data_IF_815170051731
#
_entry.id   IF_815170051731
#
_cell.length_a   1.000
_cell.length_b   1.000
_cell.length_c   1.000
_cell.angle_alpha   90.00
_cell.angle_beta   90.00
_cell.angle_gamma   90.00
#
_symmetry.space_group_name_H-M   'P 1'
#
loop_
_entity.id
_entity.type
_entity.pdbx_description
1 polymer ?
#
# COMPACT_ATOMS: atom_id res chain seq x y z
N UNK A 1 -18.56 -2.45 -0.19
CA UNK A 1 -19.38 -1.09 -0.39
C UNK A 1 -18.64 -0.32 0.48
N UNK A 2 -18.01 1.21 0.06
CA UNK A 2 -17.13 1.95 0.10
C UNK A 2 -17.91 3.66 0.40
N UNK A 3 -18.95 3.55 0.39
CA UNK A 3 -19.79 4.35 0.36
C UNK A 3 -20.62 4.67 1.81
N UNK A 4 -20.44 6.09 2.24
CA UNK A 4 -20.89 6.03 4.17
C UNK A 4 -22.37 5.78 3.63
N UNK A 5 -23.03 5.93 5.03
CA UNK A 5 -24.12 5.47 5.28
C UNK A 5 -25.56 6.15 4.46
N UNK A 6 -25.10 7.45 4.71
CA UNK A 6 -26.34 8.46 3.98
C UNK A 6 -26.24 8.54 2.67
N UNK A 7 -24.97 8.04 1.76
CA UNK A 7 -25.49 8.24 0.62
C UNK A 7 -25.84 6.73 0.60
N UNK A 8 -25.50 5.89 1.31
CA UNK A 8 -26.17 4.35 1.03
C UNK A 8 -27.59 3.92 0.81
N UNK A 9 -27.92 4.72 2.02
CA UNK A 9 -29.37 4.97 2.30
C UNK A 9 -30.39 5.82 1.31
N UNK A 10 -29.60 7.00 0.59
CA UNK A 10 -30.35 7.75 -0.61
C UNK A 10 -30.37 7.48 -2.15
N UNK A 11 -29.36 7.20 -2.10
CA UNK A 11 -28.69 6.94 -3.49
C UNK A 11 -29.00 5.51 -4.13
N UNK A 12 -29.42 5.39 -5.43
CA UNK A 12 -29.99 4.33 -6.46
C UNK A 12 -29.03 3.44 -6.60
N UNK A 13 -27.75 4.12 -6.18
CA UNK A 13 -26.05 3.32 -6.69
C UNK A 13 -25.21 3.03 -5.37
N UNK A 14 -24.22 2.63 -5.61
CA UNK A 14 -23.63 2.99 -4.87
C UNK A 14 -21.79 2.58 -4.80
N UNK A 15 -21.03 3.07 -4.46
CA UNK A 15 -19.44 2.71 -4.55
C UNK A 15 -19.21 1.60 -3.75
N UNK A 16 -18.42 0.78 -4.98
CA UNK A 16 -17.74 -0.45 -4.41
C UNK A 16 -16.17 -0.42 -4.82
N UNK A 17 -15.12 -1.35 -4.35
CA UNK A 17 -14.10 -1.36 -4.50
C UNK A 17 -14.03 -3.30 -4.84
N UNK A 18 -13.51 -3.32 -6.01
CA UNK A 18 -12.93 -4.50 -6.47
C UNK A 18 -12.05 -5.47 -5.14
N UNK A 19 -12.64 -6.53 -4.78
CA UNK A 19 -12.05 -7.86 -4.25
C UNK A 19 -11.49 -8.65 -4.97
N UNK A 20 -10.60 -9.61 -4.92
CA UNK A 20 -9.85 -10.32 -5.71
C UNK A 20 -9.16 -11.23 -4.24
N UNK A 21 -9.50 -12.59 -4.29
CA UNK A 21 -9.08 -13.70 -3.58
C UNK A 21 -8.11 -14.61 -4.10
N UNK A 22 -6.63 -14.67 -3.82
CA UNK A 22 -5.64 -15.45 -4.11
C UNK A 22 -4.89 -16.59 -2.44
N UNK A 23 -4.65 -17.58 -2.65
CA UNK A 23 -4.16 -18.02 -1.96
C UNK A 23 -2.91 -17.69 -1.14
N UNK A 24 -1.93 -17.14 -1.87
CA UNK A 24 -0.37 -16.33 -1.10
C UNK A 24 -1.11 -14.98 -1.83
N UNK A 25 -2.16 -14.25 -1.58
CA UNK A 25 -2.28 -12.60 -1.78
C UNK A 25 -1.66 -12.07 -0.56
N UNK A 26 -0.63 -11.10 -0.89
CA UNK A 26 -0.07 -9.87 -0.60
C UNK A 26 -0.24 -8.73 -1.01
N UNK A 27 -0.66 -7.90 -0.47
CA UNK A 27 -0.36 -6.67 -0.87
C UNK A 27 0.81 -5.81 -1.53
N UNK A 28 0.56 -5.34 -3.05
CA UNK A 28 1.54 -5.11 -4.01
C UNK A 28 2.00 -3.76 -3.55
N UNK A 29 0.42 -2.86 -3.60
CA UNK A 29 0.84 -1.38 -3.99
C UNK A 29 0.04 -0.93 -2.46
N UNK A 30 0.26 0.17 -2.55
CA UNK A 30 -0.12 0.85 -1.00
C UNK A 30 -1.77 1.55 -1.54
N UNK A 31 -2.52 0.89 -2.08
CA UNK A 31 -4.15 0.89 -2.68
C UNK A 31 -4.15 -0.47 -2.80
N UNK A 32 -3.95 -1.41 -1.76
CA UNK A 32 -4.02 -2.74 -1.58
C UNK A 32 -4.62 -2.89 -0.02
N UNK A 33 -5.41 -3.17 0.09
CA UNK A 33 -5.35 -3.69 1.56
C UNK A 33 -6.01 -5.62 1.85
N UNK A 34 -5.29 -6.14 2.55
CA UNK A 34 -5.52 -7.40 2.64
C UNK A 34 -6.45 -7.28 3.88
N UNK A 35 -7.38 -8.59 3.74
CA UNK A 35 -8.88 -9.35 4.00
C UNK A 35 -8.45 -10.74 4.70
N UNK A 36 -8.16 -11.48 5.69
CA UNK A 36 -8.43 -12.26 5.93
C UNK A 36 -9.67 -13.61 5.60
N UNK A 37 -9.54 -14.96 5.94
CA UNK A 37 -10.87 -15.41 5.89
C UNK A 37 -11.85 -14.86 6.80
N UNK A 38 -12.39 -13.68 6.98
CA UNK A 38 -12.74 -12.51 8.01
C UNK A 38 -14.11 -12.10 7.12
N UNK A 39 -15.03 -11.84 7.80
CA UNK A 39 -16.28 -11.17 7.15
C UNK A 39 -17.80 -11.45 6.17
N UNK A 40 -17.17 -13.52 6.22
CA UNK A 40 -17.65 -14.35 5.31
C UNK A 40 -17.20 -15.06 3.99
N UNK A 41 -15.96 -13.83 3.68
CA UNK A 41 -15.00 -14.48 3.16
C UNK A 41 -14.65 -16.04 3.08
N UNK A 42 -14.64 -16.71 1.80
CA UNK A 42 -13.84 -18.12 2.11
C UNK A 42 -12.64 -17.99 1.82
N UNK A 43 -11.60 -17.22 1.05
CA UNK A 43 -10.46 -17.10 1.07
C UNK A 43 -9.77 -15.84 1.50
N UNK A 44 -8.76 -15.58 1.57
CA UNK A 44 -7.53 -14.58 1.81
C UNK A 44 -8.04 -13.84 1.03
N UNK A 45 -8.56 -12.59 0.72
CA UNK A 45 -8.53 -11.62 -0.22
C UNK A 45 -7.89 -10.45 -0.14
N UNK A 46 -7.78 -9.50 -0.98
CA UNK A 46 -7.12 -8.02 -1.22
C UNK A 46 -8.19 -7.30 -1.93
N UNK A 47 -8.55 -6.10 -1.39
CA UNK A 47 -9.32 -4.70 -1.71
C UNK A 47 -8.49 -4.18 -2.23
N UNK A 48 -8.92 -4.03 -3.60
CA UNK A 48 -8.19 -3.31 -4.77
C UNK A 48 -8.62 -1.36 -4.67
N UNK A 49 -8.11 -0.78 -4.09
CA UNK A 49 -8.58 0.67 -4.09
C UNK A 49 -8.30 1.66 -4.93
N UNK A 50 -7.70 1.09 -6.04
CA UNK A 50 -7.60 1.94 -7.32
C UNK A 50 -8.79 1.45 -7.98
N UNK A 51 -9.68 0.19 -7.84
CA UNK A 51 -10.51 -0.48 -9.09
C UNK A 51 -12.25 -0.10 -8.42
N UNK A 52 -12.55 1.10 -8.12
CA UNK A 52 -13.34 1.56 -7.88
C UNK A 52 -14.64 1.70 -8.59
N UNK A 53 -15.79 1.57 -8.62
CA UNK A 53 -17.31 1.42 -9.20
C UNK A 53 -18.11 1.83 -8.41
N UNK A 54 -19.07 2.95 -9.64
CA UNK A 54 -20.34 2.88 -9.04
C UNK A 54 -21.29 1.94 -9.91
N UNK A 55 -22.20 1.12 -8.94
CA UNK A 55 -23.12 0.04 -9.28
C UNK A 55 -24.38 0.13 -8.67
N UNK A 56 -25.56 0.37 -9.73
CA UNK A 56 -26.81 0.17 -9.17
C UNK A 56 -27.00 -1.18 -8.34
N UNK A 57 -27.73 -0.15 -7.09
CA UNK A 57 -28.23 -1.23 -5.81
C UNK A 57 -28.97 -2.54 -6.89
N UNK A 58 -30.24 -2.25 -7.63
CA UNK A 58 -30.29 -3.34 -8.24
C UNK A 58 -29.24 -4.71 -8.74
N UNK A 59 -28.09 -4.43 -9.00
CA UNK A 59 -27.25 -5.23 -9.36
C UNK A 59 -25.72 -5.88 -7.49
N UNK A 60 -26.91 -5.84 -6.66
CA UNK A 60 -26.09 -6.21 -5.72
C UNK A 60 -26.89 -7.16 -5.79
N UNK A 61 -26.21 -8.47 -5.00
CA UNK A 61 -26.82 -9.89 -4.94
C UNK A 61 -27.00 -10.33 -3.55
N UNK A 62 -26.05 -11.15 -3.31
CA UNK A 62 -26.41 -11.23 -1.59
C UNK A 62 -25.55 -10.93 -0.64
N UNK A 63 -25.85 -10.28 0.52
CA UNK A 63 -25.29 -9.97 1.46
C UNK A 63 -24.26 -11.05 2.31
N UNK A 64 -22.92 -10.64 1.80
CA UNK A 64 -21.88 -11.46 2.86
C UNK A 64 -21.59 -11.39 3.99
N UNK A 65 -21.22 -9.77 4.16
CA UNK A 65 -20.93 -10.02 5.67
C UNK A 65 -20.75 -8.32 6.21
N UNK A 66 -20.12 -8.09 7.33
CA UNK A 66 -19.79 -6.88 7.55
C UNK A 66 -18.08 -6.96 7.99
N UNK A 67 -17.22 -5.42 7.91
CA UNK A 67 -16.06 -6.30 7.88
C UNK A 67 -15.60 -4.93 9.48
N UNK A 68 -14.52 -5.91 10.24
CA UNK A 68 -14.27 -4.85 11.99
C UNK A 68 -14.00 -3.27 11.63
N UNK A 69 -14.12 -2.79 12.62
CA UNK A 69 -13.63 -1.59 12.17
C UNK A 69 -12.22 -1.28 11.90
N UNK A 70 -11.18 -2.17 12.51
CA UNK A 70 -10.23 -2.34 12.49
C UNK A 70 -9.14 -2.27 10.57
N UNK A 71 -10.38 -3.10 10.09
CA UNK A 71 -10.32 -2.79 8.81
C UNK A 71 -10.81 -1.87 7.90
N UNK A 72 -11.72 -1.53 8.21
CA UNK A 72 -12.60 0.02 7.55
C UNK A 72 -11.53 0.87 7.74
N UNK A 73 -10.81 1.34 8.93
CA UNK A 73 -9.92 2.35 9.30
C UNK A 73 -8.90 1.84 7.89
N UNK A 74 -8.12 1.17 7.65
CA UNK A 74 -6.98 0.43 6.95
C UNK A 74 -7.35 0.56 5.42
N UNK A 75 -9.02 0.28 4.88
CA UNK A 75 -9.16 0.42 3.84
C UNK A 75 -9.67 1.68 3.25
N UNK A 76 -9.83 2.82 4.47
CA UNK A 76 -10.28 4.49 4.47
C UNK A 76 -8.78 4.83 4.45
N UNK A 77 -7.53 4.14 5.09
CA UNK A 77 -6.22 4.60 4.77
C UNK A 77 -5.47 4.43 3.07
N UNK A 78 -5.50 3.23 2.64
CA UNK A 78 -5.61 2.65 1.50
C UNK A 78 -6.41 3.45 0.38
N UNK A 79 -7.67 3.83 0.41
CA UNK A 79 -8.39 4.86 -0.30
C UNK A 79 -8.04 6.02 -0.31
N UNK A 80 -8.10 6.81 0.86
CA UNK A 80 -7.28 8.68 0.69
C UNK A 80 -6.08 8.28 0.35
N UNK A 81 -4.97 7.69 -0.36
CA UNK A 81 -3.96 7.23 -0.83
C UNK A 81 -3.93 7.32 -2.46
N UNK A 82 -5.00 6.47 -2.81
CA UNK A 82 -5.97 5.92 -4.03
C UNK A 82 -6.41 7.19 -4.72
N UNK A 83 -7.23 8.18 -4.01
CA UNK A 83 -7.65 9.26 -4.41
C UNK A 83 -6.77 10.88 -4.33
N UNK A 84 -5.47 10.52 -4.05
CA UNK A 84 -4.85 11.60 -3.74
C UNK A 84 -5.03 12.09 -2.47
N UNK A 85 -5.47 11.61 -1.38
CA UNK A 85 -5.71 12.83 -0.23
C UNK A 85 -4.63 12.80 0.65
N UNK A 86 -3.67 11.79 0.68
CA UNK A 86 -2.64 11.38 1.10
C UNK A 86 -1.28 11.09 0.55
N UNK A 87 -0.09 11.23 0.59
CA UNK A 87 1.18 10.36 -0.45
C UNK A 87 1.30 8.90 0.24
N UNK A 88 1.07 8.52 -0.78
CA UNK A 88 1.92 6.74 -0.51
C UNK A 88 3.33 6.83 -0.33
N UNK A 89 3.85 7.54 0.07
CA UNK A 89 5.29 7.40 0.21
C UNK A 89 5.65 6.54 1.28
N UNK A 90 6.80 5.53 1.48
CA UNK A 90 6.71 4.70 2.34
C UNK A 90 7.10 5.85 3.91
N UNK A 91 6.33 5.34 5.14
CA UNK A 91 7.73 6.79 5.86
C UNK A 91 8.73 6.22 5.81
N UNK A 92 9.48 5.07 5.04
CA UNK A 92 10.77 4.98 5.16
C UNK A 92 11.07 4.48 3.54
N UNK A 93 12.05 4.91 2.91
CA UNK A 93 12.04 4.76 1.56
C UNK A 93 13.96 3.86 1.98
N UNK A 94 13.79 2.54 2.40
CA UNK A 94 15.28 1.69 2.30
C UNK A 94 15.36 1.34 0.96
N UNK A 95 16.84 1.34 0.59
CA UNK A 95 17.44 0.88 -0.17
C UNK A 95 18.66 0.21 -0.19
N UNK A 96 18.76 -0.93 -0.76
CA UNK A 96 20.22 -1.55 -0.53
C UNK A 96 21.40 -0.85 -1.47
N UNK A 97 22.05 0.04 -1.33
CA UNK A 97 23.19 0.54 -1.68
C UNK A 97 24.36 0.38 -1.86
N UNK A 98 25.41 -0.33 -3.04
CA UNK A 98 26.85 -0.42 -2.64
C UNK A 98 27.28 1.04 -3.11
N UNK A 99 28.75 1.65 -2.07
CA UNK A 99 29.16 2.31 -1.78
C UNK A 99 29.18 3.33 -2.87
N UNK A 100 29.51 3.32 -4.27
CA UNK A 100 29.39 4.26 -5.45
C UNK A 100 27.94 5.09 -5.80
N UNK A 101 26.87 3.68 -5.45
CA UNK A 101 25.31 4.16 -5.48
C UNK A 101 25.19 5.42 -4.61
N UNK A 102 25.63 4.72 -3.00
CA UNK A 102 25.37 5.50 -1.80
C UNK A 102 26.31 7.10 -2.33
N UNK A 103 27.05 7.31 -3.22
CA UNK A 103 27.86 8.75 -3.14
C UNK A 103 27.14 9.14 -3.96
N UNK A 104 26.50 8.69 -4.88
CA UNK A 104 25.84 9.65 -6.18
C UNK A 104 24.69 10.48 -4.96
N UNK A 105 23.54 9.86 -4.40
CA UNK A 105 23.06 10.14 -3.09
C UNK A 105 23.31 11.22 -2.50
N UNK A 106 24.49 10.82 -1.77
CA UNK A 106 25.16 12.04 -1.07
C UNK A 106 25.79 12.95 -1.78
N UNK A 107 26.01 13.23 -2.87
CA UNK A 107 26.71 14.51 -3.68
C UNK A 107 25.50 15.22 -4.88
N UNK A 108 23.95 14.17 -4.59
CA UNK A 108 22.60 14.96 -5.32
C UNK A 108 22.53 16.45 -4.12
N UNK A 109 22.89 16.54 -3.19
CA UNK A 109 21.99 17.24 -2.16
C UNK A 109 20.72 17.06 -1.78
N UNK A 110 20.11 16.75 -2.46
CA UNK A 110 18.22 16.32 -2.46
C UNK A 110 18.20 15.33 -1.58
N UNK A 111 19.20 14.53 -0.69
CA UNK A 111 18.79 13.12 0.28
C UNK A 111 20.37 13.05 1.13
N UNK A 112 19.47 12.74 1.97
CA UNK A 112 20.30 12.14 3.25
C UNK A 112 20.47 10.88 3.35
N UNK A 113 21.22 9.86 3.56
CA UNK A 113 21.19 8.25 3.67
C UNK A 113 21.62 8.25 5.13
N UNK A 114 20.91 7.36 5.92
CA UNK A 114 21.00 6.93 7.15
C UNK A 114 21.16 4.90 7.26
N UNK A 115 22.38 4.46 7.31
CA UNK A 115 22.59 2.73 7.27
C UNK A 115 21.41 2.47 8.15
N UNK A 116 20.48 1.73 8.30
CA UNK A 116 19.47 1.06 8.65
C UNK A 116 19.58 0.09 9.57
N UNK A 117 20.89 -0.63 9.43
CA UNK A 117 21.74 -1.29 10.44
C UNK A 117 22.61 -1.07 10.66
N UNK A 118 23.61 -0.53 11.58
CA UNK A 118 24.78 0.10 11.59
C UNK A 118 26.08 -1.28 11.44
N UNK A 119 25.45 -2.16 12.38
CA UNK A 119 26.11 -3.69 12.59
C UNK A 119 25.88 -4.43 11.32
N UNK A 120 25.08 -4.35 10.65
CA UNK A 120 25.30 -5.03 8.91
C UNK A 120 26.58 -5.46 8.75
N UNK A 121 26.57 -7.13 8.83
CA UNK A 121 28.13 -7.23 8.13
C UNK A 121 27.66 -7.94 6.50
N UNK A 122 26.36 -8.78 6.62
CA UNK A 122 26.27 -9.19 5.14
C UNK A 122 25.70 -7.82 4.25
N UNK A 123 25.68 -8.11 3.26
CA UNK A 123 25.42 -7.14 1.78
C UNK A 123 25.03 -7.80 0.91
N UNK A 124 23.62 -7.30 0.72
CA UNK A 124 22.77 -8.00 -0.50
C UNK A 124 23.23 -7.54 -1.97
N UNK A 125 22.21 -7.47 -3.12
CA UNK A 125 22.84 -6.85 -4.47
C UNK A 125 21.85 -5.56 -3.87
N UNK A 126 22.93 -4.30 -4.69
CA UNK A 126 22.24 -2.98 -4.99
C UNK A 126 21.36 -2.22 -5.87
N UNK A 127 20.06 -2.16 -5.09
CA UNK A 127 19.06 -1.96 -5.32
C UNK A 127 18.93 -1.10 -6.87
N UNK A 128 19.97 -0.34 -7.00
CA UNK A 128 20.27 0.68 -7.91
C UNK A 128 21.01 0.41 -9.56
N UNK A 129 22.05 -0.46 -8.71
CA UNK A 129 22.92 -0.65 -10.26
C UNK A 129 22.84 -2.14 -10.46
N UNK A 130 21.50 -2.91 -9.55
CA UNK A 130 22.09 -3.96 -9.76
C UNK A 130 23.25 -5.27 -10.03
N UNK A 131 24.47 -4.62 -9.67
CA UNK A 131 25.81 -5.11 -10.24
C UNK A 131 26.29 -5.30 -8.72
N UNK A 132 26.53 -4.52 -8.08
CA UNK A 132 27.43 -4.83 -6.52
C UNK A 132 26.68 -5.09 -5.62
N UNK A 133 27.61 -5.08 -4.52
CA UNK A 133 26.94 -5.87 -3.04
C UNK A 133 27.06 -4.28 -2.45
N UNK A 134 25.89 -3.74 -1.78
CA UNK A 134 26.00 -2.90 -0.66
C UNK A 134 25.15 -3.47 0.56
N UNK A 135 24.99 -2.29 1.29
CA UNK A 135 24.38 -2.09 2.74
C UNK A 135 22.45 -1.76 2.69
N UNK A 136 22.13 -1.99 3.69
CA UNK A 136 20.77 -1.04 3.65
C UNK A 136 20.68 0.40 4.17
N UNK A 137 20.00 1.41 3.47
CA UNK A 137 20.56 2.82 4.03
C UNK A 137 19.09 3.23 3.37
N UNK A 138 18.50 3.39 5.25
CA UNK A 138 17.05 4.71 4.41
C UNK A 138 17.37 6.23 3.81
N UNK A 139 16.46 6.26 2.95
CA UNK A 139 16.43 7.25 2.13
C UNK A 139 15.69 8.68 2.39
N UNK A 140 16.13 9.54 3.01
CA UNK A 140 15.63 10.52 3.51
C UNK A 140 15.56 12.05 2.54
N UNK A 141 14.06 12.69 2.21
CA UNK A 141 14.65 13.36 1.15
C UNK A 141 14.78 14.71 2.62
N UNK A 142 15.62 15.64 1.95
CA UNK A 142 16.20 17.08 2.24
C UNK A 142 15.18 18.08 1.82
N UNK A 143 14.39 18.71 3.20
CA UNK A 143 13.34 19.66 3.40
C UNK A 143 13.95 20.80 2.27
N UNK A 144 13.51 21.17 1.34
CA UNK A 144 14.19 22.45 0.39
C UNK A 144 13.60 23.80 1.34
#
# INVERSE_FOLDING_TARGET
IIQNAEGNKHSPAVFIASITSKKDAKPKLPTHYYIGIEAGLELPSIVLLEQLRTVDKRRLSEFIGHLPEKHIQGINHALAISIGLIDSVPKKLILCLCSTCANNFYGSGAFALRRVNPAQTEKDICTYCNSRKGFDYEVIPKAR
#
